data_IF_898824726292
#
_entry.id   IF_898824726292
#
_cell.length_a   1.000
_cell.length_b   1.000
_cell.length_c   1.000
_cell.angle_alpha   90.00
_cell.angle_beta   90.00
_cell.angle_gamma   90.00
#
_symmetry.space_group_name_H-M   'P 1'
#
loop_
_entity.id
_entity.type
_entity.pdbx_description
1 polymer ?
#
# COMPACT_ATOMS: atom_id res chain seq x y z
N UNK A 1 -18.51 -74.80 -38.01
CA UNK A 1 -19.16 -74.60 -36.64
C UNK A 1 -18.30 -72.82 -36.45
N UNK A 2 -19.09 -71.96 -37.27
CA UNK A 2 -19.63 -70.75 -36.26
C UNK A 2 -19.12 -70.03 -36.41
N UNK A 3 -19.10 -68.62 -37.08
CA UNK A 3 -18.96 -67.38 -36.92
C UNK A 3 -19.35 -66.42 -35.86
N UNK A 4 -19.12 -65.67 -35.08
CA UNK A 4 -20.08 -64.54 -34.64
C UNK A 4 -19.16 -63.17 -35.04
N UNK A 5 -19.65 -62.42 -36.37
CA UNK A 5 -19.61 -60.73 -36.42
C UNK A 5 -19.93 -60.06 -36.01
N UNK A 6 -19.70 -59.04 -34.74
CA UNK A 6 -20.65 -58.08 -34.46
C UNK A 6 -20.71 -56.87 -35.32
N UNK A 7 -21.56 -56.29 -36.05
CA UNK A 7 -21.84 -54.87 -36.92
C UNK A 7 -21.83 -54.02 -35.68
N UNK A 8 -21.46 -53.00 -35.97
CA UNK A 8 -22.32 -51.55 -35.41
C UNK A 8 -22.38 -50.45 -36.57
N UNK A 9 -24.29 -50.25 -36.53
CA UNK A 9 -24.32 -49.67 -37.39
C UNK A 9 -24.03 -48.28 -37.39
N UNK A 10 -23.84 -47.76 -38.43
CA UNK A 10 -24.26 -46.44 -38.54
C UNK A 10 -25.50 -45.60 -38.41
N UNK A 11 -25.92 -44.63 -37.98
CA UNK A 11 -27.25 -44.13 -37.88
C UNK A 11 -26.73 -42.31 -38.69
N UNK A 12 -26.93 -42.07 -39.53
CA UNK A 12 -27.37 -40.88 -40.07
C UNK A 12 -28.51 -39.84 -39.27
N UNK A 13 -27.66 -38.61 -39.13
CA UNK A 13 -29.29 -37.77 -38.89
C UNK A 13 -28.51 -36.44 -39.52
N UNK A 14 -29.50 -35.96 -40.91
CA UNK A 14 -29.27 -34.89 -41.38
C UNK A 14 -30.23 -34.25 -40.84
N UNK A 15 -29.35 -32.95 -40.10
CA UNK A 15 -30.69 -31.59 -39.87
C UNK A 15 -29.97 -30.67 -40.70
N UNK A 16 -31.17 -29.83 -41.20
CA UNK A 16 -31.11 -28.54 -42.12
C UNK A 16 -30.48 -27.41 -41.95
N UNK A 17 -29.73 -26.67 -42.34
CA UNK A 17 -29.21 -25.59 -42.51
C UNK A 17 -29.93 -24.73 -43.12
N UNK A 18 -30.59 -23.84 -42.17
CA UNK A 18 -31.58 -22.71 -42.47
C UNK A 18 -30.80 -21.04 -41.98
N UNK A 19 -29.90 -20.68 -43.00
CA UNK A 19 -30.05 -19.22 -42.91
C UNK A 19 -30.68 -18.41 -43.52
N UNK A 20 -30.51 -17.42 -42.32
CA UNK A 20 -30.65 -16.07 -41.96
C UNK A 20 -29.46 -14.67 -43.02
N UNK A 21 -30.30 -14.61 -43.78
CA UNK A 21 -30.17 -13.06 -44.92
C UNK A 21 -29.67 -12.09 -44.09
N UNK A 22 -28.37 -11.01 -44.34
CA UNK A 22 -27.97 -9.96 -43.45
C UNK A 22 -29.09 -8.52 -43.85
N UNK A 23 -29.83 -8.26 -43.16
CA UNK A 23 -30.43 -6.63 -43.33
C UNK A 23 -29.21 -5.63 -42.40
N UNK A 24 -28.84 -4.96 -43.35
CA UNK A 24 -27.94 -3.83 -43.31
C UNK A 24 -29.11 -2.73 -42.40
N UNK A 25 -28.50 -2.15 -41.63
CA UNK A 25 -28.74 -0.87 -40.76
C UNK A 25 -27.42 -0.55 -40.57
N UNK A 26 -27.40 0.54 -41.50
CA UNK A 26 -26.24 1.98 -41.33
C UNK A 26 -26.83 2.72 -40.24
N UNK A 27 -26.79 2.64 -38.59
CA UNK A 27 -26.14 3.59 -37.91
C UNK A 27 -25.24 4.49 -38.11
N UNK A 28 -25.51 6.12 -38.07
CA UNK A 28 -24.90 7.38 -37.78
C UNK A 28 -23.40 7.29 -36.89
N UNK A 29 -22.57 6.99 -37.61
CA UNK A 29 -20.97 7.20 -36.91
C UNK A 29 -20.13 8.75 -37.20
N UNK A 30 -21.30 9.78 -36.93
CA UNK A 30 -20.73 11.05 -37.19
C UNK A 30 -20.65 12.31 -36.19
N UNK A 31 -21.20 11.46 -34.85
CA UNK A 31 -20.77 12.36 -33.58
C UNK A 31 -19.78 12.04 -32.40
N UNK A 32 -18.81 11.01 -33.29
CA UNK A 32 -18.05 11.13 -32.15
C UNK A 32 -16.56 11.95 -32.16
N UNK A 33 -16.32 12.54 -33.62
CA UNK A 33 -14.98 13.23 -34.06
C UNK A 33 -15.08 14.55 -33.51
N UNK A 34 -16.68 15.62 -33.60
CA UNK A 34 -16.66 16.65 -32.71
C UNK A 34 -16.60 17.02 -30.74
N UNK A 35 -16.67 15.93 -30.64
CA UNK A 35 -16.83 15.61 -28.79
C UNK A 35 -15.08 15.59 -28.51
N UNK A 36 -14.64 14.66 -29.08
CA UNK A 36 -13.19 14.79 -28.62
C UNK A 36 -12.46 16.49 -29.48
N UNK A 37 -12.63 16.70 -30.29
CA UNK A 37 -11.89 18.09 -30.55
C UNK A 37 -12.40 19.23 -29.59
N UNK A 38 -13.95 18.93 -29.17
CA UNK A 38 -14.24 20.08 -28.19
C UNK A 38 -13.02 19.68 -26.89
N UNK A 39 -13.48 18.77 -26.21
CA UNK A 39 -12.29 18.25 -24.99
C UNK A 39 -10.77 18.61 -25.25
N UNK A 40 -10.04 18.40 -26.66
CA UNK A 40 -9.05 19.07 -26.68
C UNK A 40 -8.39 20.03 -26.60
N UNK A 41 -9.87 21.13 -27.40
CA UNK A 41 -9.56 22.56 -27.00
C UNK A 41 -9.76 23.27 -25.96
N UNK A 42 -10.67 22.74 -25.32
CA UNK A 42 -10.61 22.85 -23.60
C UNK A 42 -9.81 22.99 -22.81
N UNK A 43 -9.04 21.27 -22.88
CA UNK A 43 -7.94 21.52 -22.25
C UNK A 43 -6.72 22.13 -22.52
N UNK A 44 -6.66 22.32 -23.76
CA UNK A 44 -5.31 23.70 -24.20
C UNK A 44 -5.78 24.62 -23.97
N UNK A 45 -7.15 25.27 -23.36
CA UNK A 45 -7.56 26.78 -23.16
C UNK A 45 -6.83 26.73 -21.58
N UNK A 46 -7.26 25.57 -20.72
CA UNK A 46 -6.93 25.45 -19.62
C UNK A 46 -5.47 25.63 -18.96
N UNK A 47 -4.35 24.62 -20.01
CA UNK A 47 -3.19 24.70 -19.81
C UNK A 47 -2.94 26.43 -19.94
N UNK A 48 -3.38 26.65 -21.20
CA UNK A 48 -2.75 28.44 -20.98
C UNK A 48 -3.06 29.13 -20.55
N UNK A 49 -4.45 28.89 -19.65
CA UNK A 49 -4.90 29.62 -18.20
C UNK A 49 -3.76 29.80 -16.96
N UNK A 50 -3.59 28.04 -16.66
CA UNK A 50 -2.69 27.95 -15.75
C UNK A 50 -0.96 28.43 -16.00
N UNK A 51 -0.72 28.70 -17.01
CA UNK A 51 0.73 29.08 -17.69
C UNK A 51 1.06 30.34 -17.35
N UNK A 52 -0.35 30.78 -17.45
CA UNK A 52 -0.32 32.70 -17.41
C UNK A 52 -0.12 33.04 -15.64
N UNK A 53 -1.19 32.16 -14.95
CA UNK A 53 -1.08 32.26 -13.86
C UNK A 53 0.59 32.15 -13.13
N UNK A 54 1.29 31.45 -13.43
CA UNK A 54 2.41 30.59 -12.67
C UNK A 54 3.45 32.00 -13.21
N UNK A 55 3.52 33.06 -14.08
CA UNK A 55 4.32 33.60 -15.24
C UNK A 55 3.88 34.86 -14.09
N UNK A 56 3.07 35.38 -13.28
CA UNK A 56 2.75 36.36 -12.73
C UNK A 56 3.02 36.47 -11.20
N UNK A 57 3.50 34.75 -10.22
CA UNK A 57 3.92 34.76 -9.08
C UNK A 57 5.29 34.63 -9.43
N UNK A 58 6.45 34.71 -10.30
CA UNK A 58 7.41 34.37 -10.00
C UNK A 58 8.35 36.25 -10.59
N UNK A 59 7.46 37.11 -10.43
CA UNK A 59 7.91 38.34 -10.69
C UNK A 59 8.22 39.46 -9.49
N UNK A 60 8.04 38.97 -8.69
CA UNK A 60 7.88 39.60 -6.86
C UNK A 60 8.66 39.09 -6.16
N UNK A 61 9.65 38.65 -6.12
CA UNK A 61 10.93 38.46 -5.31
C UNK A 61 11.93 38.24 -5.38
N UNK A 62 12.86 39.56 -5.76
CA UNK A 62 14.35 39.32 -5.95
C UNK A 62 14.83 41.14 -5.48
N UNK A 63 14.99 41.47 -4.30
CA UNK A 63 15.83 42.82 -4.03
C UNK A 63 16.46 42.47 -2.50
N UNK A 64 17.30 42.27 -2.47
CA UNK A 64 18.57 43.40 -1.31
C UNK A 64 19.83 42.39 -0.85
N UNK A 65 20.76 42.63 -1.42
CA UNK A 65 22.18 41.67 -1.31
C UNK A 65 22.45 42.49 0.46
N UNK A 66 23.20 42.29 1.35
CA UNK A 66 24.20 42.34 2.36
C UNK A 66 25.18 41.73 1.75
N UNK A 67 26.64 41.64 2.39
CA UNK A 67 27.70 41.32 1.72
C UNK A 67 28.14 40.31 3.00
N UNK A 68 28.73 39.27 2.65
CA UNK A 68 29.57 38.41 3.34
C UNK A 68 31.24 38.78 3.97
N UNK A 69 31.69 38.96 5.57
CA UNK A 69 32.63 39.02 5.99
C UNK A 69 33.30 37.74 6.41
N UNK A 70 34.43 37.20 6.00
CA UNK A 70 35.58 35.64 6.28
C UNK A 70 35.58 35.34 7.29
N UNK A 71 35.45 34.00 7.41
CA UNK A 71 35.98 33.21 8.52
C UNK A 71 36.18 32.15 8.90
N UNK A 72 37.56 31.47 8.49
CA UNK A 72 38.27 30.29 8.74
C UNK A 72 37.97 29.80 9.88
N UNK A 73 37.55 28.35 9.94
CA UNK A 73 37.64 27.32 10.89
C UNK A 73 37.28 25.32 10.51
N UNK A 74 38.61 24.60 10.60
CA UNK A 74 38.67 23.33 9.59
C UNK A 74 38.49 22.91 11.63
N UNK A 75 37.83 21.81 11.42
CA UNK A 75 37.46 21.29 13.00
C UNK A 75 37.15 19.86 12.78
N UNK A 76 38.12 18.48 12.36
CA UNK A 76 38.01 17.42 12.24
C UNK A 76 37.23 16.79 13.37
N UNK A 77 36.03 15.79 13.75
CA UNK A 77 35.90 14.95 14.81
C UNK A 77 34.86 14.67 14.42
N UNK A 78 34.94 13.03 14.26
CA UNK A 78 34.34 11.89 14.34
C UNK A 78 33.30 11.41 15.33
N UNK A 79 32.17 11.54 15.08
CA UNK A 79 31.17 11.63 16.63
C UNK A 79 29.96 10.55 15.97
N UNK A 80 29.92 9.20 16.18
CA UNK A 80 28.98 8.31 16.12
C UNK A 80 27.90 8.83 17.37
N UNK A 81 26.98 9.38 16.75
CA UNK A 81 25.67 10.06 17.65
C UNK A 81 25.06 8.53 17.03
N UNK A 82 24.66 8.44 19.09
CA UNK A 82 23.74 7.69 19.42
C UNK A 82 22.25 8.21 18.98
N UNK A 83 21.77 7.49 18.59
CA UNK A 83 20.94 7.63 17.82
C UNK A 83 19.58 8.13 18.77
N UNK A 84 18.57 9.10 18.64
CA UNK A 84 17.72 9.72 19.25
C UNK A 84 16.42 8.90 19.73
N UNK A 85 16.48 7.59 19.20
CA UNK A 85 15.40 6.50 19.82
C UNK A 85 15.35 5.86 20.71
N UNK A 86 16.77 6.42 21.28
CA UNK A 86 16.90 5.20 22.89
C UNK A 86 16.74 6.47 23.82
N UNK A 87 16.87 7.70 23.34
CA UNK A 87 16.46 8.95 24.50
C UNK A 87 14.57 8.89 24.86
N UNK A 88 14.00 8.82 23.30
CA UNK A 88 12.60 8.82 23.41
C UNK A 88 12.12 7.68 24.32
N UNK A 89 12.79 6.18 24.30
CA UNK A 89 12.16 5.17 25.42
C UNK A 89 12.04 5.47 26.42
N UNK A 90 13.12 6.22 27.46
CA UNK A 90 13.14 6.86 28.58
C UNK A 90 12.36 8.02 29.23
N UNK A 91 12.25 8.86 27.81
CA UNK A 91 10.92 10.13 27.97
C UNK A 91 9.87 10.12 27.92
N UNK A 92 9.43 8.64 27.78
CA UNK A 92 7.54 8.35 27.97
C UNK A 92 7.52 8.13 29.43
N UNK A 93 7.73 9.22 30.48
CA UNK A 93 6.90 9.16 31.74
C UNK A 93 5.81 8.69 31.25
N UNK A 94 5.07 8.27 32.49
CA UNK A 94 3.57 8.01 32.20
C UNK A 94 3.07 9.12 32.07
N UNK A 95 2.47 9.05 30.57
CA UNK A 95 1.56 10.16 30.04
C UNK A 95 0.69 10.61 30.92
N UNK A 96 0.71 12.56 31.22
CA UNK A 96 -0.32 13.10 31.86
C UNK A 96 -1.57 12.69 31.72
N UNK A 97 -2.48 12.17 33.00
CA UNK A 97 -3.74 11.64 32.80
C UNK A 97 -4.94 12.53 32.21
N UNK A 98 -4.52 13.76 32.31
CA UNK A 98 -5.44 14.90 31.68
C UNK A 98 -5.71 15.42 30.36
N UNK A 99 -4.39 14.56 29.46
CA UNK A 99 -4.40 14.81 27.76
C UNK A 99 -5.21 13.59 26.92
N UNK A 100 -5.61 12.84 27.83
CA UNK A 100 -6.45 11.17 27.42
C UNK A 100 -7.38 11.27 27.24
N UNK A 101 -8.19 12.19 27.33
CA UNK A 101 -9.82 11.83 26.81
C UNK A 101 -10.59 12.03 25.89
N UNK A 102 -10.51 13.18 25.15
CA UNK A 102 -11.61 13.87 24.83
C UNK A 102 -12.10 13.32 23.01
N UNK A 103 -10.99 12.32 22.53
CA UNK A 103 -11.32 12.21 21.26
C UNK A 103 -10.85 10.79 21.10
N UNK A 104 -11.54 9.52 21.45
CA UNK A 104 -11.02 8.17 20.99
C UNK A 104 -11.13 8.19 19.10
N UNK A 105 -9.85 8.61 19.07
CA UNK A 105 -9.48 8.48 17.56
C UNK A 105 -9.30 7.15 17.52
N UNK A 106 -9.94 6.10 16.67
CA UNK A 106 -9.69 4.72 16.20
C UNK A 106 -8.51 4.37 15.10
N UNK A 107 -7.71 3.79 15.25
CA UNK A 107 -6.65 3.61 14.02
C UNK A 107 -7.40 2.26 13.09
N UNK A 108 -7.21 2.52 11.63
CA UNK A 108 -7.13 1.32 11.22
C UNK A 108 -6.05 0.52 10.75
N UNK A 109 -5.82 -1.03 11.12
CA UNK A 109 -4.85 -1.92 10.55
C UNK A 109 -5.44 -2.24 9.09
N UNK A 110 -4.58 -2.18 7.83
CA UNK A 110 -5.10 -2.85 6.89
C UNK A 110 -4.16 -4.15 6.41
N UNK A 111 -4.84 -5.36 5.88
CA UNK A 111 -4.03 -6.30 5.41
C UNK A 111 -4.55 -6.92 4.13
N UNK A 112 -3.70 -7.36 3.09
CA UNK A 112 -3.68 -7.79 2.06
C UNK A 112 -3.41 -9.55 2.18
N UNK A 113 -4.55 -10.33 2.12
CA UNK A 113 -4.67 -11.43 1.84
C UNK A 113 -4.94 -12.27 0.41
N UNK A 114 -4.25 -11.99 -0.58
CA UNK A 114 -4.20 -12.67 -2.27
C UNK A 114 -3.52 -13.92 -2.52
N UNK A 115 -4.47 -14.66 -3.35
CA UNK A 115 -4.01 -16.04 -3.72
C UNK A 115 -3.11 -15.62 -4.84
N UNK A 116 -2.13 -16.52 -4.92
CA UNK A 116 -1.38 -16.31 -6.14
C UNK A 116 -1.41 -17.08 -7.42
N UNK A 117 -2.71 -18.39 -7.11
CA UNK A 117 -2.92 -19.31 -8.16
C UNK A 117 -3.81 -18.95 -9.19
N UNK A 118 -2.90 -18.22 -10.12
CA UNK A 118 -3.33 -18.49 -11.64
C UNK A 118 -3.53 -19.95 -11.99
N UNK A 119 -4.56 -20.38 -11.63
CA UNK A 119 -5.02 -21.86 -12.37
C UNK A 119 -5.23 -21.78 -14.26
N UNK A 120 -3.71 -21.78 -14.70
CA UNK A 120 -3.79 -21.78 -16.19
C UNK A 120 -5.51 -22.68 -16.98
N UNK A 121 -5.79 -23.43 -16.16
CA UNK A 121 -6.56 -24.29 -16.89
C UNK A 121 -7.99 -23.70 -15.90
N UNK A 122 -8.92 -23.13 -16.45
CA UNK A 122 -10.51 -23.02 -16.41
C UNK A 122 -10.88 -23.19 -15.70
N UNK A 123 -10.67 -23.79 -14.23
CA UNK A 123 -11.36 -24.50 -13.22
C UNK A 123 -11.38 -23.30 -12.08
N UNK A 124 -12.15 -22.61 -11.55
CA UNK A 124 -12.21 -21.57 -10.66
C UNK A 124 -10.83 -21.70 -9.02
N UNK A 125 -10.01 -21.25 -9.24
CA UNK A 125 -8.90 -21.13 -8.57
C UNK A 125 -9.63 -21.90 -6.74
N UNK A 126 -9.35 -23.54 -7.14
CA UNK A 126 -10.05 -23.46 -5.57
C UNK A 126 -9.18 -22.87 -4.28
N UNK A 127 -10.06 -21.88 -4.16
CA UNK A 127 -9.93 -20.94 -2.69
C UNK A 127 -9.18 -22.04 -1.31
N UNK A 128 -7.97 -21.61 -1.24
CA UNK A 128 -7.32 -22.21 -0.10
C UNK A 128 -7.47 -21.52 1.04
N UNK A 129 -8.60 -21.87 1.56
CA UNK A 129 -8.33 -20.80 3.05
C UNK A 129 -7.46 -21.01 3.46
N UNK A 130 -6.65 -20.34 3.78
CA UNK A 130 -5.45 -20.55 4.60
C UNK A 130 -5.50 -19.08 5.76
N UNK A 131 -6.43 -19.51 6.86
CA UNK A 131 -6.73 -18.33 7.82
C UNK A 131 -5.15 -17.93 8.44
N UNK A 132 -4.56 -19.22 8.88
CA UNK A 132 -3.15 -19.36 9.35
C UNK A 132 -1.99 -18.43 8.58
N UNK A 133 -2.30 -17.82 7.76
CA UNK A 133 -1.84 -16.49 6.86
C UNK A 133 -1.84 -15.15 7.84
N UNK A 134 -2.91 -15.07 8.54
CA UNK A 134 -3.49 -14.19 9.14
C UNK A 134 -4.02 -14.08 10.74
N UNK A 135 -3.69 -15.46 10.85
CA UNK A 135 -4.29 -15.48 12.23
C UNK A 135 -3.81 -14.61 13.11
N UNK A 136 -2.67 -14.74 13.39
CA UNK A 136 -1.61 -14.05 14.47
C UNK A 136 -1.91 -12.56 14.47
N UNK A 137 -2.05 -11.82 12.91
CA UNK A 137 -2.37 -10.57 12.72
C UNK A 137 -3.74 -10.73 13.71
N UNK A 138 -5.18 -11.33 13.02
CA UNK A 138 -6.08 -11.38 13.41
C UNK A 138 -6.18 -11.21 14.79
N UNK A 139 -6.11 -12.38 15.60
CA UNK A 139 -6.48 -12.60 17.09
C UNK A 139 -5.45 -11.37 17.71
N UNK A 140 -4.63 -11.02 17.33
CA UNK A 140 -3.86 -9.71 17.89
C UNK A 140 -4.67 -8.70 17.94
N UNK A 141 -5.49 -7.88 16.93
CA UNK A 141 -6.46 -6.73 17.39
C UNK A 141 -7.59 -6.74 18.07
N UNK A 142 -7.96 -8.54 18.15
CA UNK A 142 -8.89 -8.68 19.14
C UNK A 142 -8.20 -8.06 20.47
N UNK A 143 -7.71 -7.82 20.72
CA UNK A 143 -6.90 -6.98 22.18
C UNK A 143 -7.14 -5.71 22.25
N UNK A 144 -7.13 -5.22 21.14
CA UNK A 144 -7.11 -3.67 21.56
C UNK A 144 -8.38 -3.03 20.83
N UNK A 145 -9.27 -2.90 21.26
CA UNK A 145 -10.40 -2.44 20.86
C UNK A 145 -10.84 -1.04 19.70
N UNK A 146 -9.73 -0.43 19.89
CA UNK A 146 -9.69 1.14 18.92
C UNK A 146 -9.24 0.69 18.19
N UNK A 147 -8.56 -0.26 17.86
CA UNK A 147 -8.02 -0.64 16.60
C UNK A 147 -9.07 -1.45 15.62
N UNK A 148 -9.48 -1.12 14.25
CA UNK A 148 -10.05 -1.19 12.86
C UNK A 148 -9.00 -2.35 12.01
N UNK A 149 -9.89 -3.29 11.93
CA UNK A 149 -8.46 -4.21 10.98
C UNK A 149 -9.58 -4.49 9.28
N UNK A 150 -8.91 -4.24 8.47
CA UNK A 150 -9.92 -4.84 7.34
C UNK A 150 -8.44 -5.40 6.28
N UNK A 151 -9.56 -6.83 5.93
CA UNK A 151 -8.56 -7.54 5.11
C UNK A 151 -9.03 -7.85 3.76
N UNK A 152 -8.50 -7.18 3.16
CA UNK A 152 -8.58 -7.54 1.21
C UNK A 152 -8.45 -8.57 1.03
N UNK A 153 -9.25 -9.19 0.06
CA UNK A 153 -8.83 -10.61 -0.25
C UNK A 153 -9.40 -11.07 -1.20
N UNK A 154 -8.67 -12.25 -1.59
CA UNK A 154 -8.55 -12.97 -2.99
C UNK A 154 -9.21 -14.82 -2.84
N UNK A 155 -8.75 -14.61 -1.50
CA UNK A 155 -8.77 -16.04 -0.93
C UNK A 155 -9.67 -16.96 0.01
N UNK A 156 -10.60 -15.62 0.54
CA UNK A 156 -11.58 -16.28 1.66
C UNK A 156 -13.27 -16.42 0.71
N UNK A 157 -13.94 -16.95 0.89
CA UNK A 157 -15.82 -17.13 0.65
C UNK A 157 -16.47 -16.37 1.60
N UNK A 158 -17.49 -16.66 0.94
CA UNK A 158 -18.88 -15.62 1.58
C UNK A 158 -19.14 -16.26 2.91
N UNK A 159 -18.67 -17.88 2.99
CA UNK A 159 -19.22 -18.49 4.27
C UNK A 159 -17.60 -17.75 5.68
N UNK A 160 -16.93 -18.12 4.98
CA UNK A 160 -15.44 -17.51 5.52
C UNK A 160 -15.63 -16.41 6.27
N UNK A 161 -15.97 -15.56 5.47
CA UNK A 161 -15.73 -13.83 5.60
C UNK A 161 -16.87 -14.09 6.64
N UNK A 162 -18.35 -13.99 6.77
CA UNK A 162 -19.13 -13.60 7.54
C UNK A 162 -18.87 -14.85 8.98
N UNK A 163 -18.41 -15.49 8.63
CA UNK A 163 -17.74 -16.41 10.20
C UNK A 163 -16.84 -15.96 10.66
N UNK A 164 -16.07 -15.02 10.13
CA UNK A 164 -14.74 -14.00 10.68
C UNK A 164 -15.11 -12.58 10.59
N UNK A 165 -15.95 -12.43 9.76
CA UNK A 165 -16.23 -10.88 10.12
C UNK A 165 -16.75 -10.16 11.72
N UNK A 166 -16.31 -9.43 11.88
CA UNK A 166 -16.78 -9.04 13.58
C UNK A 166 -17.21 -7.55 13.82
N UNK A 167 -17.15 -6.80 14.93
CA UNK A 167 -17.81 -5.27 14.86
C UNK A 167 -16.09 -4.45 14.96
N UNK A 168 -15.18 -5.17 14.90
CA UNK A 168 -13.37 -4.89 14.37
C UNK A 168 -12.89 -5.13 13.22
N UNK A 169 -13.19 -6.34 12.81
CA UNK A 169 -12.47 -6.99 11.73
C UNK A 169 -13.63 -7.13 10.29
N UNK A 170 -13.42 -6.49 9.33
CA UNK A 170 -14.12 -6.82 7.99
C UNK A 170 -13.33 -7.58 7.12
N UNK A 171 -13.93 -8.31 5.90
CA UNK A 171 -13.50 -8.73 4.89
C UNK A 171 -13.96 -7.95 3.90
N UNK A 172 -13.19 -7.67 3.05
CA UNK A 172 -13.67 -6.83 1.55
C UNK A 172 -12.96 -7.76 0.32
N UNK A 173 -13.98 -8.10 -0.34
CA UNK A 173 -13.17 -8.43 -1.56
C UNK A 173 -12.67 -8.05 -2.64
N UNK A 174 -11.79 -8.29 -3.22
CA UNK A 174 -11.03 -7.61 -4.25
C UNK A 174 -11.10 -8.18 -5.16
N UNK A 175 -12.23 -7.72 -6.28
CA UNK A 175 -12.30 -8.05 -7.71
C UNK A 175 -10.91 -7.71 -8.42
N UNK A 176 -10.11 -8.82 -8.56
CA UNK A 176 -9.41 -9.03 -9.85
C UNK A 176 -9.19 -8.48 -11.31
N UNK A 177 -11.33 -8.46 -11.88
CA UNK A 177 -11.15 -8.05 -13.09
C UNK A 177 -11.70 -6.39 -13.07
N UNK A 178 -12.07 -5.53 -11.89
CA UNK A 178 -12.21 -4.52 -11.69
C UNK A 178 -11.26 -3.46 -12.40
N UNK A 179 -11.83 -1.73 -12.98
CA UNK A 179 -10.91 -1.11 -13.78
C UNK A 179 -9.83 -0.77 -12.71
N UNK A 180 -9.39 -0.82 -11.62
CA UNK A 180 -8.59 -0.74 -10.65
C UNK A 180 -6.98 -1.82 -11.51
N UNK A 181 -7.53 -3.34 -11.29
CA UNK A 181 -6.85 -4.15 -11.85
C UNK A 181 -6.55 -4.24 -12.56
N UNK A 182 -7.46 -3.94 -13.74
CA UNK A 182 -6.97 -3.91 -15.26
C UNK A 182 -5.77 -3.07 -15.48
N UNK A 183 -5.72 -1.75 -14.82
CA UNK A 183 -4.84 -0.76 -15.02
C UNK A 183 -3.55 -1.04 -14.48
N UNK A 184 -3.32 -2.02 -13.22
CA UNK A 184 -2.35 -2.92 -12.95
C UNK A 184 -2.40 -4.21 -13.07
N UNK A 185 -2.67 -4.88 -14.36
CA UNK A 185 -2.92 -6.26 -14.16
C UNK A 185 -1.52 -6.74 -14.80
N UNK A 186 -0.95 -6.41 -15.07
CA UNK A 186 0.50 -6.81 -15.43
C UNK A 186 1.58 -6.79 -13.77
N UNK A 187 1.51 -5.89 -13.11
CA UNK A 187 1.69 -6.27 -11.52
C UNK A 187 1.56 -7.40 -10.95
N UNK A 188 2.53 -7.78 -9.96
CA UNK A 188 2.89 -9.00 -8.97
C UNK A 188 1.25 -7.93 -7.48
N UNK A 189 1.06 -9.28 -7.28
CA UNK A 189 -0.36 -9.08 -6.30
C UNK A 189 -0.03 -8.33 -5.19
N UNK A 190 1.26 -8.37 -5.07
CA UNK A 190 2.60 -7.06 -4.30
C UNK A 190 2.37 -5.80 -4.14
N UNK A 191 2.41 -6.09 -5.46
CA UNK A 191 1.99 -4.24 -6.39
C UNK A 191 0.73 -3.79 -6.38
N UNK A 192 -0.26 -4.80 -6.50
CA UNK A 192 -1.88 -4.48 -6.74
C UNK A 192 -2.30 -3.99 -5.47
N UNK A 193 -2.01 -4.96 -4.29
CA UNK A 193 -2.62 -4.06 -3.16
C UNK A 193 -2.60 -3.01 -2.84
N UNK A 194 -1.74 -2.33 -3.38
CA UNK A 194 -1.30 -0.62 -2.73
C UNK A 194 -2.59 0.17 -3.47
N UNK A 195 -2.83 -0.45 -4.67
CA UNK A 195 -3.96 0.04 -5.33
C UNK A 195 -4.88 -0.11 -5.10
N UNK A 196 -5.80 -0.83 -4.61
CA UNK A 196 -6.69 -1.23 -3.85
C UNK A 196 -6.93 -0.57 -2.39
N UNK A 197 -5.75 -0.50 -1.64
CA UNK A 197 -5.41 0.11 -0.61
C UNK A 197 -6.10 1.95 -0.72
N UNK A 198 -5.39 2.37 -1.84
CA UNK A 198 -5.86 3.87 -2.04
C UNK A 198 -7.13 4.24 -2.37
N UNK A 199 -7.36 3.57 -3.22
CA UNK A 199 -8.89 3.17 -4.04
C UNK A 199 -9.72 3.69 -2.42
N UNK A 200 -9.39 2.67 -1.69
CA UNK A 200 -10.09 2.47 -0.56
C UNK A 200 -10.51 3.48 0.14
N UNK A 201 -9.01 3.77 0.51
CA UNK A 201 -8.98 4.97 1.61
C UNK A 201 -9.28 6.08 0.78
N UNK A 202 -9.47 6.34 -0.60
CA UNK A 202 -9.56 7.91 -1.53
C UNK A 202 -10.88 7.89 -0.90
N UNK A 203 -12.31 6.47 -1.20
CA UNK A 203 -13.25 6.98 -1.41
C UNK A 203 -13.57 6.98 -0.12
N UNK A 204 -13.26 6.16 0.93
CA UNK A 204 -13.71 6.62 2.55
C UNK A 204 -13.72 7.77 2.94
N UNK A 205 -12.00 8.83 2.63
CA UNK A 205 -11.84 10.34 2.90
C UNK A 205 -13.02 11.25 2.32
N UNK A 206 -13.64 10.84 1.21
CA UNK A 206 -14.71 11.24 0.48
C UNK A 206 -15.70 11.17 1.18
N UNK A 207 -15.98 10.25 2.04
CA UNK A 207 -17.57 10.13 2.60
C UNK A 207 -18.53 9.30 1.29
N UNK A 208 -17.78 9.00 0.24
CA UNK A 208 -18.19 8.13 -0.94
C UNK A 208 -18.08 6.90 -0.63
N UNK A 209 -17.36 6.32 0.59
CA UNK A 209 -17.29 4.28 0.95
C UNK A 209 -18.63 3.84 0.85
N UNK A 210 -18.89 3.06 0.17
CA UNK A 210 -19.95 1.48 0.05
C UNK A 210 -19.41 1.11 1.68
N UNK A 211 -18.47 1.48 2.46
CA UNK A 211 -18.25 0.34 3.72
C UNK A 211 -18.78 1.74 4.67
N UNK A 212 -19.69 1.58 5.34
CA UNK A 212 -20.29 2.23 6.34
C UNK A 212 -19.72 2.60 7.33
N UNK A 213 -18.24 3.29 7.90
CA UNK A 213 -17.14 3.19 8.84
C UNK A 213 -17.75 4.59 9.00
N UNK A 214 -18.36 4.82 10.00
CA UNK A 214 -18.88 6.50 9.87
C UNK A 214 -17.79 7.23 11.24
N UNK A 215 -16.84 6.15 11.51
CA UNK A 215 -15.90 7.31 12.38
C UNK A 215 -14.86 7.84 11.51
N UNK A 216 -14.09 8.99 12.38
CA UNK A 216 -13.18 9.36 11.73
C UNK A 216 -11.47 8.64 11.60
N UNK A 217 -11.27 9.00 10.37
CA UNK A 217 -10.10 8.22 10.21
C UNK A 217 -8.44 8.86 9.97
N UNK A 218 -7.89 8.69 11.30
CA UNK A 218 -6.73 9.43 11.05
C UNK A 218 -5.50 8.70 10.95
N UNK A 219 -5.19 7.69 11.54
CA UNK A 219 -4.18 6.76 11.33
C UNK A 219 -4.34 5.69 10.91
N UNK A 220 -3.41 5.04 9.87
CA UNK A 220 -3.76 3.86 9.02
C UNK A 220 -2.29 3.52 9.17
N UNK A 221 -2.67 1.76 9.17
CA UNK A 221 -1.23 0.73 8.63
C UNK A 221 -1.37 -0.37 7.97
N UNK A 222 -0.90 -0.01 7.43
CA UNK A 222 -0.67 -0.91 6.54
C UNK A 222 0.67 -1.99 6.71
N UNK A 223 -0.16 -3.87 6.99
CA UNK A 223 0.65 -4.62 6.83
C UNK A 223 0.11 -5.58 6.32
N UNK A 224 1.90 -6.83 6.31
CA UNK A 224 1.97 -8.15 5.89
C UNK A 224 0.78 -8.40 6.72
N UNK A 225 -0.01 -9.75 6.40
CA UNK A 225 -0.68 -10.70 8.12
C UNK A 225 0.54 -12.13 8.09
N UNK A 226 0.96 -11.90 7.71
CA UNK A 226 1.85 -13.99 7.96
C UNK A 226 3.04 -13.55 9.16
N UNK A 227 3.53 -12.31 9.06
CA UNK A 227 4.66 -12.36 10.43
C UNK A 227 4.45 -11.08 10.72
N UNK A 228 3.22 -10.61 11.30
CA UNK A 228 3.00 -9.80 11.74
C UNK A 228 2.04 -9.70 13.29
N UNK A 229 2.26 -9.49 14.33
CA UNK A 229 1.28 -9.45 15.44
C UNK A 229 1.53 -8.40 16.61
N UNK A 230 0.56 -7.52 16.73
CA UNK A 230 0.06 -6.95 17.74
C UNK A 230 0.46 -6.86 19.10
N UNK A 231 1.53 -6.25 19.49
CA UNK A 231 2.00 -6.21 21.30
C UNK A 231 1.53 -5.66 22.18
N UNK A 232 1.11 -3.85 21.29
CA UNK A 232 0.36 -3.51 22.13
C UNK A 232 -0.12 -2.64 20.77
N UNK A 233 -0.52 -1.14 20.75
CA UNK A 233 -1.71 -0.05 20.36
C UNK A 233 -0.70 0.67 19.31
N UNK A 234 -0.07 0.44 18.03
CA UNK A 234 1.04 0.94 17.67
C UNK A 234 0.07 2.54 17.30
N UNK A 235 -0.51 3.43 17.47
CA UNK A 235 -1.65 4.13 16.86
C UNK A 235 -1.20 4.74 17.95
N UNK A 236 -1.37 4.60 19.37
CA UNK A 236 -0.80 5.43 20.31
C UNK A 236 0.61 5.60 20.50
N UNK A 237 1.57 4.83 20.27
CA UNK A 237 3.16 5.47 20.15
C UNK A 237 3.26 6.28 18.25
N UNK A 238 2.67 5.94 17.42
CA UNK A 238 2.38 7.32 16.48
C UNK A 238 1.86 8.54 16.52
N UNK A 239 1.33 8.71 17.22
CA UNK A 239 0.70 9.79 17.99
C UNK A 239 1.35 10.38 18.76
N UNK A 240 2.11 10.06 19.88
CA UNK A 240 2.81 10.34 20.82
C UNK A 240 4.27 10.67 20.28
N UNK A 241 4.45 10.00 19.15
CA UNK A 241 5.80 10.47 18.25
C UNK A 241 5.75 11.33 17.43
N UNK A 242 4.50 11.60 16.73
CA UNK A 242 4.00 12.81 16.14
C UNK A 242 4.04 14.45 16.62
N UNK A 243 3.21 14.51 18.50
CA UNK A 243 3.36 15.15 18.91
C UNK A 243 4.77 15.22 19.68
N UNK A 244 5.44 14.58 20.11
CA UNK A 244 7.21 15.06 20.47
C UNK A 244 7.94 15.22 19.53
N UNK A 245 7.62 15.08 18.21
CA UNK A 245 8.77 16.13 17.45
C UNK A 245 7.77 17.24 16.88
N UNK A 246 6.87 17.84 17.66
CA UNK A 246 6.77 19.52 16.70
C UNK A 246 5.06 19.11 16.54
N UNK A 247 4.29 17.99 16.67
CA UNK A 247 2.89 17.96 15.81
C UNK A 247 2.99 17.54 14.53
N UNK A 248 3.78 16.96 13.96
CA UNK A 248 3.95 17.06 12.27
C UNK A 248 3.87 15.53 12.29
N UNK A 249 3.23 15.03 11.27
CA UNK A 249 2.66 13.84 11.48
C UNK A 249 4.01 13.25 10.54
N UNK A 250 4.20 11.91 10.89
CA UNK A 250 5.62 11.17 10.02
C UNK A 250 5.12 9.73 9.37
N UNK A 251 6.07 9.52 8.62
CA UNK A 251 5.85 8.30 7.75
C UNK A 251 6.67 7.46 8.81
N UNK A 252 5.41 5.88 9.25
CA UNK A 252 6.20 4.90 10.24
C UNK A 252 6.34 4.24 8.97
N UNK A 253 7.50 3.16 9.20
CA UNK A 253 7.52 1.79 8.23
C UNK A 253 8.75 0.98 8.78
N UNK A 254 8.61 -0.45 8.30
CA UNK A 254 8.84 -1.16 8.99
C UNK A 254 11.07 -1.01 8.26
N UNK A 255 11.64 -1.81 8.84
CA UNK A 255 13.19 -1.75 8.67
C UNK A 255 13.87 -2.92 8.91
N UNK A 256 14.69 -3.63 8.05
CA UNK A 256 15.56 -4.85 8.57
C UNK A 256 17.09 -4.33 8.62
N UNK A 257 17.61 -4.65 9.95
CA UNK A 257 19.00 -4.28 10.25
C UNK A 257 19.65 -5.23 9.91
N UNK A 258 19.54 -6.38 10.26
CA UNK A 258 20.24 -7.21 10.16
C UNK A 258 20.67 -7.96 8.83
N UNK A 259 20.07 -7.86 7.34
CA UNK A 259 19.81 -8.70 6.48
C UNK A 259 20.88 -7.45 5.56
N UNK A 260 21.56 -6.69 6.13
CA UNK A 260 22.40 -5.29 5.39
C UNK A 260 23.13 -5.86 3.87
N UNK A 261 23.87 -7.37 3.82
CA UNK A 261 24.28 -7.36 2.71
C UNK A 261 23.85 -8.12 2.17
N UNK A 262 22.97 -9.20 1.90
CA UNK A 262 22.03 -9.93 1.39
C UNK A 262 20.59 -8.89 0.83
N UNK A 263 19.74 -8.01 1.75
CA UNK A 263 19.52 -7.67 1.61
C UNK A 263 19.38 -5.96 0.48
N UNK A 264 20.42 -5.75 0.72
CA UNK A 264 21.03 -4.89 -0.20
C UNK A 264 21.17 -5.06 -1.54
N UNK A 265 22.10 -6.46 -1.38
CA UNK A 265 22.44 -7.26 -2.76
C UNK A 265 20.80 -7.36 -3.86
N UNK A 266 19.98 -7.84 -3.21
CA UNK A 266 18.17 -8.25 -3.58
C UNK A 266 17.64 -7.08 -3.90
N UNK A 267 18.06 -6.07 -3.15
CA UNK A 267 17.31 -4.71 -3.32
C UNK A 267 17.70 -3.33 -4.84
N UNK A 268 19.63 -3.73 -4.75
CA UNK A 268 20.11 -3.08 -5.65
C UNK A 268 19.50 -3.90 -6.93
N UNK A 269 19.62 -5.37 -7.09
CA UNK A 269 18.77 -6.28 -8.06
C UNK A 269 17.41 -5.66 -8.54
N UNK A 270 16.79 -5.39 -7.62
CA UNK A 270 15.03 -5.06 -7.34
C UNK A 270 15.23 -3.46 -8.29
N UNK A 271 15.80 -2.46 -7.54
CA UNK A 271 16.20 -1.25 -8.20
C UNK A 271 16.62 -1.08 -9.35
N UNK A 272 17.15 -1.67 -9.81
CA UNK A 272 18.12 -1.93 -11.37
C UNK A 272 17.22 -2.64 -12.24
N UNK A 273 16.47 -3.41 -11.34
CA UNK A 273 15.38 -3.99 -12.69
C UNK A 273 13.63 -2.68 -12.75
N UNK A 274 13.29 -2.29 -11.92
CA UNK A 274 12.36 -1.85 -11.43
C UNK A 274 12.53 0.04 -12.10
N UNK A 275 13.47 0.41 -12.18
CA UNK A 275 14.21 1.74 -12.49
C UNK A 275 15.52 2.17 -12.95
N UNK A 276 16.15 0.87 -13.29
CA UNK A 276 17.93 1.18 -14.02
C UNK A 276 18.06 2.14 -13.35
N UNK A 277 18.23 1.38 -11.94
CA UNK A 277 19.30 2.59 -11.15
C UNK A 277 20.01 1.89 -10.08
N UNK A 278 21.18 2.02 -9.27
CA UNK A 278 21.73 1.56 -8.30
C UNK A 278 20.99 1.84 -7.31
N UNK A 279 21.05 1.46 -6.14
CA UNK A 279 20.74 1.32 -4.61
C UNK A 279 21.70 1.85 -3.42
N UNK A 280 21.96 3.34 -3.17
CA UNK A 280 23.24 3.30 -2.46
C UNK A 280 22.60 3.90 -1.02
N UNK A 281 21.86 3.21 -0.59
CA UNK A 281 21.60 2.99 0.83
C UNK A 281 21.73 2.40 1.75
N UNK A 282 22.35 2.45 3.18
CA UNK A 282 22.50 1.57 3.94
C UNK A 282 21.51 0.98 4.63
N UNK A 283 20.12 1.89 4.59
CA UNK A 283 18.65 1.79 5.19
C UNK A 283 17.73 0.53 4.93
N UNK A 284 17.79 -0.56 5.17
CA UNK A 284 16.64 -1.20 4.29
C UNK A 284 15.03 -1.50 4.92
N UNK A 285 14.34 -0.34 4.70
CA UNK A 285 13.17 -0.46 5.11
C UNK A 285 12.14 -1.93 4.32
N UNK A 286 11.25 -1.93 4.79
CA UNK A 286 10.64 -3.17 4.23
C UNK A 286 8.16 -2.94 4.28
N UNK A 287 8.62 -3.39 3.59
CA UNK A 287 6.91 -3.13 2.77
C UNK A 287 5.73 -3.64 3.64
N UNK A 288 6.04 -4.48 4.23
CA UNK A 288 5.18 -4.94 5.34
C UNK A 288 4.99 -4.50 6.77
N UNK A 289 5.11 -3.23 7.13
CA UNK A 289 4.57 -2.37 7.98
C UNK A 289 5.16 -0.84 7.44
N UNK A 290 4.08 -0.68 7.00
CA UNK A 290 4.07 1.36 6.22
C UNK A 290 2.66 1.79 6.92
N UNK A 291 2.65 2.87 7.62
CA UNK A 291 1.68 3.73 8.43
C UNK A 291 2.08 5.23 8.93
N UNK A 292 0.78 5.85 9.32
CA UNK A 292 1.18 6.91 9.72
C UNK A 292 -0.61 7.48 9.94
N UNK A 293 0.00 9.26 10.00
CA UNK A 293 -1.69 9.71 9.48
C UNK A 293 -2.01 9.79 8.25
N UNK A 294 -3.25 9.86 7.90
CA UNK A 294 -3.52 10.08 6.42
C UNK A 294 -3.18 11.20 5.96
N UNK A 295 -3.07 12.12 5.99
CA UNK A 295 -2.14 13.25 5.64
C UNK A 295 -1.00 12.96 5.13
N UNK A 296 -0.10 11.97 5.53
CA UNK A 296 0.95 11.73 5.28
C UNK A 296 1.05 10.44 4.59
N UNK A 297 0.20 9.25 4.61
CA UNK A 297 -0.20 8.12 3.81
C UNK A 297 -0.60 7.97 2.90
N UNK A 298 -1.74 9.07 2.39
CA UNK A 298 -1.98 9.38 1.18
C UNK A 298 -1.45 9.69 0.42
N UNK A 299 -0.64 10.98 0.38
CA UNK A 299 0.63 11.04 -0.51
C UNK A 299 1.52 10.25 -1.11
N UNK A 300 1.99 9.33 0.14
CA UNK A 300 2.95 8.40 -0.12
C UNK A 300 2.74 7.02 -0.90
N UNK A 301 1.69 6.77 -0.85
CA UNK A 301 0.75 5.83 -1.64
C UNK A 301 0.06 6.28 -2.78
N UNK A 302 0.17 7.61 -3.22
CA UNK A 302 -0.09 8.15 -4.77
C UNK A 302 1.53 8.06 -5.00
N UNK A 303 2.31 8.80 -5.09
CA UNK A 303 3.60 8.66 -4.99
C UNK A 303 3.92 7.07 -5.36
N UNK A 304 3.65 6.10 -4.18
CA UNK A 304 4.12 4.79 -4.96
C UNK A 304 3.53 4.10 -5.31
N UNK A 305 2.63 4.22 -5.87
CA UNK A 305 1.60 4.02 -7.11
C UNK A 305 1.67 4.20 -8.60
N UNK A 306 2.79 5.61 -8.46
CA UNK A 306 2.91 6.16 -9.97
C UNK A 306 4.00 5.49 -9.78
N UNK A 307 5.50 5.44 -8.94
CA UNK A 307 6.55 4.33 -9.33
C UNK A 307 6.49 2.75 -9.86
N UNK A 308 5.39 2.45 -9.26
CA UNK A 308 5.00 1.53 -9.70
C UNK A 308 4.65 0.94 -10.58
N UNK A 309 3.46 2.09 -11.32
CA UNK A 309 2.90 1.80 -12.71
C UNK A 309 4.03 2.15 -13.20
N UNK A 310 4.77 3.21 -13.29
CA UNK A 310 6.16 3.65 -14.07
C UNK A 310 7.05 2.50 -14.72
N UNK A 311 7.11 1.66 -13.67
CA UNK A 311 7.90 0.22 -13.64
C UNK A 311 7.55 -0.37 -14.99
N UNK A 312 8.26 -1.36 -15.83
CA UNK A 312 8.15 -2.07 -16.45
C UNK A 312 7.90 -3.21 -16.10
N UNK A 313 8.36 -3.93 -14.76
CA UNK A 313 8.10 -5.01 -14.37
C UNK A 313 7.21 -5.26 -13.36
N UNK A 314 7.14 -6.36 -12.56
CA UNK A 314 6.42 -6.62 -11.52
C UNK A 314 7.20 -6.87 -10.39
N UNK A 315 6.52 -6.85 -9.05
CA UNK A 315 7.55 -7.07 -7.70
C UNK A 315 8.35 -5.33 -7.67
N UNK A 316 7.97 -4.90 -7.95
CA UNK A 316 8.44 -3.46 -7.56
C UNK A 316 7.97 -2.19 -6.15
N UNK A 317 6.94 -3.12 -5.81
CA UNK A 317 6.45 -2.41 -4.35
C UNK A 317 7.86 -2.15 -3.32
N UNK A 318 8.46 -3.25 -3.14
CA UNK A 318 9.66 -2.89 -2.17
C UNK A 318 10.45 -1.85 -2.77
N UNK A 319 10.76 -2.14 -4.16
CA UNK A 319 11.42 -0.93 -4.67
C UNK A 319 11.00 0.39 -4.62
N UNK A 320 9.75 0.56 -4.68
CA UNK A 320 9.33 1.96 -4.44
C UNK A 320 9.01 2.27 -3.54
N UNK A 321 8.89 2.01 -2.38
CA UNK A 321 8.52 2.24 -1.20
C UNK A 321 10.28 2.78 -0.54
N UNK A 322 11.12 1.92 -1.28
CA UNK A 322 12.68 2.50 -0.62
C UNK A 322 13.03 4.10 -1.26
N UNK A 323 12.55 4.44 -2.86
CA UNK A 323 12.66 5.33 -3.62
C UNK A 323 11.60 5.89 -2.91
N UNK A 324 10.67 6.70 -2.66
CA UNK A 324 9.02 7.25 -2.54
C UNK A 324 9.89 7.93 -1.00
N UNK A 325 9.97 6.91 -0.28
CA UNK A 325 10.79 7.29 0.81
C UNK A 325 11.88 8.31 0.80
N UNK A 326 12.75 7.65 0.16
CA UNK A 326 13.94 9.00 0.03
C UNK A 326 13.46 10.21 -0.66
N UNK A 327 12.96 10.20 -1.57
CA UNK A 327 12.23 11.29 -2.09
C UNK A 327 11.81 12.50 -1.52
N UNK A 328 10.77 11.39 -0.99
CA UNK A 328 9.94 12.70 0.05
C UNK A 328 9.43 12.62 1.48
N UNK A 329 10.59 11.49 1.87
CA UNK A 329 9.82 11.65 3.49
C UNK A 329 11.56 11.19 4.42
N UNK A 330 12.55 11.39 3.41
CA UNK A 330 14.23 11.15 4.59
C UNK A 330 14.18 11.63 5.55
N UNK A 331 13.70 12.81 5.91
CA UNK A 331 13.81 13.54 7.03
C UNK A 331 12.17 13.61 8.30
N UNK A 332 11.53 12.56 7.77
CA UNK A 332 10.44 12.43 8.02
C UNK A 332 9.73 10.84 8.49
N UNK A 333 10.59 10.22 8.53
CA UNK A 333 10.15 8.55 8.67
C UNK A 333 10.67 7.92 9.98
N UNK A 334 10.02 7.32 10.62
CA UNK A 334 10.20 6.64 12.03
C UNK A 334 10.41 5.15 11.83
N UNK A 335 11.33 4.50 11.85
CA UNK A 335 11.28 3.03 11.89
C UNK A 335 12.04 2.25 13.06
N UNK A 336 12.02 1.03 12.87
CA UNK A 336 12.68 0.12 14.22
C UNK A 336 12.20 0.80 15.54
N UNK A 337 12.85 -0.07 16.09
CA UNK A 337 12.03 -0.24 17.91
C UNK A 337 11.94 1.33 18.29
N UNK A 338 10.85 1.62 18.88
CA UNK A 338 10.10 0.40 19.46
C UNK A 338 8.83 -0.12 18.81
N UNK A 339 8.64 0.73 17.66
CA UNK A 339 7.56 0.91 16.57
C UNK A 339 7.77 -0.61 16.16
N UNK A 340 8.29 -1.77 15.66
CA UNK A 340 8.34 -3.06 15.74
C UNK A 340 9.70 -3.99 16.25
N UNK A 341 9.59 -5.00 16.40
CA UNK A 341 11.03 -5.86 16.65
C UNK A 341 11.97 -5.67 15.69
N UNK A 342 13.22 -6.82 15.34
CA UNK A 342 13.93 -6.50 14.20
C UNK A 342 13.21 -7.84 13.65
N UNK A 343 12.90 -7.75 12.29
CA UNK A 343 12.41 -8.80 11.62
C UNK A 343 13.30 -10.14 11.46
N UNK A 344 12.52 -11.30 11.90
CA UNK A 344 13.35 -12.70 12.03
C UNK A 344 14.36 -12.47 12.78
N UNK A 345 14.41 -11.53 14.14
CA UNK A 345 15.17 -11.68 15.58
C UNK A 345 15.09 -12.91 16.11
N UNK A 346 15.68 -13.47 17.13
CA UNK A 346 15.46 -14.60 17.94
C UNK A 346 14.26 -13.81 19.07
N UNK A 347 13.73 -15.04 19.38
CA UNK A 347 13.03 -14.72 20.48
C UNK A 347 12.60 -14.28 21.54
N UNK A 348 12.47 -13.11 21.75
CA UNK A 348 11.99 -12.41 23.11
C UNK A 348 12.80 -11.42 23.61
N UNK A 349 13.61 -11.11 22.31
CA UNK A 349 14.33 -9.38 22.64
C UNK A 349 13.46 -8.96 22.42
N UNK A 350 13.67 -7.53 23.21
CA UNK A 350 12.13 -6.76 22.60
C UNK A 350 10.77 -6.16 22.54
N UNK A 351 10.12 -7.97 23.16
CA UNK A 351 8.83 -7.61 22.75
C UNK A 351 7.96 -7.26 23.77
N UNK A 352 8.54 -7.05 25.01
CA UNK A 352 7.88 -6.47 26.20
C UNK A 352 7.60 -5.07 25.82
N UNK A 353 8.08 -4.19 25.12
CA UNK A 353 8.35 -3.32 24.91
C UNK A 353 7.65 -2.54 23.48
N UNK A 354 7.81 -3.54 22.34
CA UNK A 354 7.81 -2.79 21.49
C UNK A 354 5.98 -3.31 20.86
N UNK A 355 5.52 -2.61 19.83
CA UNK A 355 4.04 -2.16 19.59
C UNK A 355 3.57 -3.71 18.49
N UNK A 356 4.53 -3.46 17.86
CA UNK A 356 4.25 -4.83 16.58
C UNK A 356 6.20 -5.86 16.75
N UNK A 357 5.69 -7.12 16.70
CA UNK A 357 6.51 -8.40 16.16
C UNK A 357 6.27 -8.57 14.88
N UNK A 358 7.35 -8.31 14.43
CA UNK A 358 7.75 -8.78 13.12
C UNK A 358 8.52 -9.93 12.80
N UNK A 359 7.99 -11.07 12.75
CA UNK A 359 8.42 -12.65 12.95
C UNK A 359 9.03 -13.12 11.48
#
# INVERSE_FOLDING_TARGET
MARKQRRVTTARNSTSSTSPSPSSQCGNRQNYGMMMVLVAIITLQIIQQLGQQSAGMIASACVKDTPMSDGVGAVNSAAQAASPANAATAAIGKPDATLARDERHGGLAIVSSFNHLKDKHNMAPKRRQKFEYIQSWYESLHKFPDIKGIVFNTMYDSDFQKEKTTDQVKFIDVDLTSATSLKCAQKSLNDQRFFHIEEYLTERLQGNSTHHDDEPLDYVLLTDGQDITFLRNPFEYMRATDQLIGGKPNLFVGSEFEIIDRGIEWQNGKWQVCFGMEFKQRRFLNAGIIGGHVSVLMPFLRAMNSRILSSPNPFCDQASLQLVTMEMFADRIITGFPLHTVFKGEQGENESTAYIKHK
#
